data_IF_231611244666
#
_entry.id   IF_231611244666
#
_cell.length_a   1.000
_cell.length_b   1.000
_cell.length_c   1.000
_cell.angle_alpha   90.00
_cell.angle_beta   90.00
_cell.angle_gamma   90.00
#
_symmetry.space_group_name_H-M   'P 1'
#
loop_
_entity.id
_entity.type
_entity.pdbx_description
1 polymer ?
#
# COMPACT_ATOMS: atom_id res chain seq x y z
N UNK A 1 -3.21 -4.50 -9.84
CA UNK A 1 -3.42 -3.91 -9.30
C UNK A 1 -3.21 -2.22 -9.47
N UNK A 2 -4.39 -1.26 -9.18
CA UNK A 2 -4.16 -0.01 -9.49
C UNK A 2 -3.81 0.63 -7.93
N UNK A 3 -2.88 2.17 -8.49
CA UNK A 3 -3.37 3.63 -7.69
C UNK A 3 -4.19 3.61 -6.35
N UNK A 4 -5.11 3.50 -7.54
CA UNK A 4 -6.97 3.97 -6.62
C UNK A 4 -6.84 2.68 -5.58
N UNK A 5 -7.01 1.57 -5.85
CA UNK A 5 -7.39 0.34 -5.52
C UNK A 5 -6.55 0.40 -4.33
N UNK A 6 -4.63 0.62 -4.29
CA UNK A 6 -3.71 0.77 -3.36
C UNK A 6 -4.43 1.83 -2.49
N UNK A 7 -4.78 2.96 -2.66
CA UNK A 7 -5.15 4.24 -2.09
C UNK A 7 -6.24 3.50 -1.13
N UNK A 8 -7.28 3.10 -1.22
CA UNK A 8 -8.67 2.35 -0.74
C UNK A 8 -8.02 1.52 0.71
N UNK A 9 -7.09 0.47 0.37
CA UNK A 9 -6.60 -0.09 1.11
C UNK A 9 -5.66 0.63 2.04
N UNK A 10 -4.96 1.58 1.81
CA UNK A 10 -4.43 2.69 2.86
C UNK A 10 -5.26 3.49 3.39
N UNK A 11 -6.22 3.64 3.04
CA UNK A 11 -7.47 4.23 3.86
C UNK A 11 -8.19 3.07 4.93
N UNK A 12 -8.24 2.29 4.47
CA UNK A 12 -9.06 1.24 4.92
C UNK A 12 -8.00 0.71 6.44
N UNK A 13 -6.91 0.76 5.83
CA UNK A 13 -5.81 -0.02 7.23
C UNK A 13 -5.36 1.25 8.07
N UNK A 14 -5.39 2.25 7.40
CA UNK A 14 -4.50 3.37 8.49
C UNK A 14 -5.39 4.69 9.14
N UNK A 15 -6.16 4.33 8.03
CA UNK A 15 -7.52 5.74 8.03
C UNK A 15 -7.08 7.06 7.61
N UNK A 16 -5.84 6.97 7.04
CA UNK A 16 -5.31 8.43 6.12
C UNK A 16 -4.92 8.08 4.52
N UNK A 17 -4.94 9.04 3.93
CA UNK A 17 -5.45 9.20 2.83
C UNK A 17 -3.99 8.95 2.21
N UNK A 18 -3.51 8.14 1.35
CA UNK A 18 -1.98 8.07 0.49
C UNK A 18 -2.08 8.99 -0.54
N UNK A 19 -0.70 9.85 -0.64
CA UNK A 19 -0.75 10.37 -1.82
C UNK A 19 -0.59 8.97 -3.32
N UNK A 20 -0.72 10.12 -4.63
CA UNK A 20 0.15 9.08 -5.50
C UNK A 20 1.46 8.17 -5.50
N UNK A 21 2.26 9.28 -5.03
CA UNK A 21 3.33 8.83 -4.92
C UNK A 21 3.45 7.44 -3.71
N UNK A 22 2.94 7.64 -2.58
CA UNK A 22 2.99 6.59 -1.77
C UNK A 22 2.31 5.47 -2.29
N UNK A 23 1.31 5.81 -3.20
CA UNK A 23 0.61 4.29 -3.53
C UNK A 23 1.47 3.97 -4.68
N UNK A 24 2.07 4.82 -5.37
CA UNK A 24 3.27 4.03 -6.45
C UNK A 24 4.32 2.89 -6.02
N UNK A 25 4.75 3.72 -4.94
CA UNK A 25 6.12 3.10 -3.63
C UNK A 25 5.33 1.50 -3.43
N UNK A 26 4.02 1.48 -2.78
CA UNK A 26 3.79 0.69 -2.19
C UNK A 26 3.04 -0.59 -3.19
N UNK A 27 3.14 -0.33 -4.53
CA UNK A 27 3.17 -0.70 -5.79
C UNK A 27 4.20 -1.56 -6.19
N UNK A 28 4.94 -0.96 -5.83
CA UNK A 28 6.33 -1.22 -6.53
C UNK A 28 7.10 -2.76 -4.97
N UNK A 29 6.44 -2.17 -3.98
CA UNK A 29 7.00 -3.18 -3.06
C UNK A 29 5.94 -4.29 -3.29
N UNK A 30 4.68 -4.19 -3.39
CA UNK A 30 4.00 -5.36 -3.88
C UNK A 30 4.66 -6.25 -5.35
N UNK A 31 4.66 -5.74 -6.02
CA UNK A 31 5.41 -6.47 -7.42
C UNK A 31 6.67 -7.61 -6.55
N UNK A 32 7.96 -6.18 -5.88
CA UNK A 32 8.86 -7.08 -5.54
C UNK A 32 8.63 -8.17 -4.42
N UNK A 33 7.41 -8.22 -3.95
CA UNK A 33 7.03 -8.98 -3.01
C UNK A 33 6.03 -10.25 -3.21
N UNK A 34 5.92 -10.75 -4.06
CA UNK A 34 4.17 -11.37 -4.72
C UNK A 34 4.11 -12.39 -3.67
N UNK A 35 4.54 -12.57 -3.33
CA UNK A 35 3.84 -13.79 -1.55
C UNK A 35 3.40 -12.69 -0.77
N UNK A 36 3.48 -11.37 -0.75
CA UNK A 36 3.17 -10.80 0.81
C UNK A 36 2.11 -10.42 0.39
N UNK A 37 1.07 -10.35 1.31
CA UNK A 37 -0.18 -9.85 1.20
C UNK A 37 -0.52 -7.93 1.10
N UNK A 38 -1.39 -7.54 0.49
CA UNK A 38 -1.26 -5.80 0.88
C UNK A 38 -0.76 -5.18 1.97
N UNK A 39 -1.65 -6.00 3.08
CA UNK A 39 -2.20 -5.34 4.24
C UNK A 39 -0.42 -5.50 4.76
N UNK A 40 0.22 -6.50 4.71
CA UNK A 40 1.35 -6.73 5.41
C UNK A 40 2.31 -5.52 4.94
N UNK A 41 2.26 -5.12 3.37
CA UNK A 41 2.85 -4.51 2.87
C UNK A 41 2.78 -2.70 3.84
N UNK A 42 1.69 -2.64 3.63
CA UNK A 42 0.98 -1.23 4.09
C UNK A 42 1.48 -1.04 5.37
N UNK A 43 1.47 -2.48 6.36
CA UNK A 43 1.69 -2.23 7.66
C UNK A 43 3.25 -1.97 7.62
N UNK A 44 4.15 -2.70 6.83
CA UNK A 44 5.58 -2.14 7.10
C UNK A 44 6.18 -0.94 6.25
N UNK A 45 5.29 -0.55 5.58
CA UNK A 45 5.57 1.29 5.05
C UNK A 45 5.40 2.32 5.51
N UNK A 46 4.65 2.25 7.03
CA UNK A 46 3.55 2.86 7.34
C UNK A 46 4.34 2.37 8.73
N UNK A 47 5.09 1.17 9.24
CA UNK A 47 5.71 0.99 10.41
C UNK A 47 4.67 0.48 11.90
N UNK A 48 3.34 0.48 11.43
CA UNK A 48 2.46 -0.36 11.97
C UNK A 48 2.89 -1.78 12.61
#
# INVERSE_FOLDING_TARGET
MSIEMIKSEVLYYTGMEATNQEAQEIKAFAEDCPGASLDEIISDYYGC
#
